data_IF_111317555298
#
_entry.id   IF_111317555298
#
_cell.length_a   1.000
_cell.length_b   1.000
_cell.length_c   1.000
_cell.angle_alpha   90.00
_cell.angle_beta   90.00
_cell.angle_gamma   90.00
#
_symmetry.space_group_name_H-M   'P 1'
#
loop_
_entity.id
_entity.type
_entity.pdbx_description
1 polymer ?
#
# COMPACT_ATOMS: atom_id res chain seq x y z
N UNK A 1 -6.76 -39.02 -12.10
CA UNK A 1 -7.17 -37.15 -12.61
C UNK A 1 -6.36 -36.45 -12.45
N UNK A 2 -5.23 -36.56 -13.07
CA UNK A 2 -3.82 -35.21 -12.63
C UNK A 2 -4.66 -33.82 -13.57
N UNK A 3 -5.02 -32.68 -12.54
CA UNK A 3 -5.00 -31.49 -13.40
C UNK A 3 -3.43 -30.97 -14.37
N UNK A 4 -3.83 -30.36 -15.22
CA UNK A 4 -3.52 -30.04 -16.13
C UNK A 4 -2.64 -28.58 -15.78
N UNK A 5 -1.41 -28.29 -16.05
CA UNK A 5 -1.06 -26.66 -15.98
C UNK A 5 -1.51 -25.77 -16.90
N UNK A 6 -1.93 -25.25 -16.28
CA UNK A 6 -1.90 -24.06 -17.22
C UNK A 6 -0.96 -22.75 -17.33
N UNK A 7 0.02 -23.10 -18.43
CA UNK A 7 0.62 -22.12 -18.65
C UNK A 7 0.68 -20.91 -19.32
N UNK A 8 0.06 -20.20 -19.27
CA UNK A 8 -0.51 -18.84 -19.56
C UNK A 8 0.40 -18.20 -18.10
N UNK A 9 1.50 -17.30 -18.47
CA UNK A 9 2.44 -16.41 -18.05
C UNK A 9 1.41 -15.21 -17.82
N UNK A 10 0.46 -15.37 -17.43
CA UNK A 10 -0.68 -14.52 -16.53
C UNK A 10 -0.66 -14.96 -14.64
N UNK A 11 0.03 -14.21 -14.21
CA UNK A 11 0.28 -14.69 -12.67
C UNK A 11 -1.73 -15.01 -12.46
N UNK A 12 -1.68 -15.96 -12.14
CA UNK A 12 -3.08 -16.29 -11.78
C UNK A 12 -3.82 -15.21 -10.72
N UNK A 13 -4.73 -14.59 -10.55
CA UNK A 13 -5.21 -13.97 -9.15
C UNK A 13 -5.16 -14.64 -7.84
N UNK A 14 -4.75 -14.48 -6.95
CA UNK A 14 -4.16 -15.05 -5.75
C UNK A 14 -5.67 -15.35 -5.60
N UNK A 15 -5.39 -16.87 -5.21
CA UNK A 15 -6.92 -17.50 -4.73
C UNK A 15 -7.33 -16.75 -3.51
N UNK A 16 -8.50 -17.40 -3.00
CA UNK A 16 -8.82 -16.51 -1.31
C UNK A 16 -7.98 -17.91 -0.71
N UNK A 17 -7.62 -18.98 -0.78
CA UNK A 17 -6.76 -19.34 -0.14
C UNK A 17 -5.34 -19.07 0.30
N UNK A 18 -4.48 -18.37 -0.86
CA UNK A 18 -3.48 -17.50 -1.30
C UNK A 18 -3.53 -16.11 -0.25
N UNK A 19 -4.83 -15.44 -0.18
CA UNK A 19 -5.00 -14.31 0.04
C UNK A 19 -4.97 -14.26 1.82
N UNK A 20 -5.87 -15.90 2.31
CA UNK A 20 -6.06 -15.69 3.89
C UNK A 20 -4.52 -16.30 4.21
N UNK A 21 -3.78 -17.05 3.50
CA UNK A 21 -2.27 -17.44 4.28
C UNK A 21 -1.60 -16.27 4.01
N UNK A 22 -1.74 -15.17 3.41
CA UNK A 22 -0.90 -13.98 3.54
C UNK A 22 -1.46 -13.33 4.50
N UNK A 23 -2.82 -12.68 4.93
CA UNK A 23 -3.42 -12.46 6.60
C UNK A 23 -2.85 -12.94 7.54
N UNK A 24 -2.50 -14.27 7.65
CA UNK A 24 -2.20 -15.10 8.80
C UNK A 24 -0.61 -14.50 9.04
N UNK A 25 0.00 -13.82 8.10
CA UNK A 25 1.64 -13.55 8.36
C UNK A 25 1.57 -12.56 9.21
N UNK A 26 2.00 -13.00 10.35
CA UNK A 26 2.38 -12.07 11.58
C UNK A 26 2.63 -10.60 11.49
N UNK A 27 4.02 -10.53 9.93
CA UNK A 27 4.85 -9.34 9.79
C UNK A 27 4.17 -8.57 9.32
N UNK A 28 3.02 -8.40 8.57
CA UNK A 28 1.82 -7.88 8.29
C UNK A 28 1.29 -7.02 8.98
N UNK A 29 0.93 -5.58 8.35
CA UNK A 29 0.46 -4.81 9.09
C UNK A 29 -0.86 -5.14 9.32
N UNK A 30 -2.21 -4.87 10.78
CA UNK A 30 -3.20 -4.88 10.72
C UNK A 30 -3.97 -4.42 9.59
N UNK A 31 -3.47 -3.03 9.34
CA UNK A 31 -4.50 -2.20 8.47
C UNK A 31 -4.18 -3.22 7.04
N UNK A 32 -3.35 -3.33 6.81
CA UNK A 32 -3.40 -4.19 5.31
C UNK A 32 -3.86 -5.68 5.48
N UNK A 33 -4.30 -6.22 6.29
CA UNK A 33 -4.88 -7.77 6.79
C UNK A 33 -6.41 -6.90 6.54
N UNK A 34 -6.76 -6.20 6.85
CA UNK A 34 -8.08 -5.47 6.95
C UNK A 34 -8.38 -5.38 5.40
N UNK A 35 -7.67 -4.51 4.81
CA UNK A 35 -7.91 -4.09 3.71
C UNK A 35 -8.31 -5.49 2.86
N UNK A 36 -7.01 -6.34 2.80
CA UNK A 36 -6.83 -8.11 2.40
C UNK A 36 -8.48 -8.74 2.47
N UNK A 37 -8.63 -8.71 3.88
CA UNK A 37 -10.28 -9.38 4.29
C UNK A 37 -11.79 -8.67 3.46
N UNK A 38 -11.21 -7.21 3.19
CA UNK A 38 -12.47 -6.34 3.37
C UNK A 38 -12.47 -6.83 1.57
N UNK A 39 -11.32 -6.82 0.67
CA UNK A 39 -11.07 -7.37 -0.76
C UNK A 39 -11.81 -8.53 -1.04
N UNK A 40 -11.70 -9.47 -0.27
CA UNK A 40 -12.53 -11.16 -0.46
C UNK A 40 -13.74 -10.52 -0.91
N UNK A 41 -15.02 -10.20 -0.13
CA UNK A 41 -15.97 -9.59 -0.10
C UNK A 41 -16.55 -8.85 -1.27
N UNK A 42 -15.65 -8.54 -2.11
CA UNK A 42 -15.74 -7.56 -3.41
C UNK A 42 -15.49 -7.94 -4.86
N UNK A 43 -15.73 -7.11 -5.78
CA UNK A 43 -15.73 -7.40 -7.01
C UNK A 43 -13.81 -7.32 -7.34
N UNK A 44 -13.06 -8.16 -7.95
CA UNK A 44 -11.31 -8.01 -7.78
C UNK A 44 -10.81 -6.91 -8.63
N UNK A 45 -11.41 -6.42 -9.79
CA UNK A 45 -11.04 -5.16 -10.24
C UNK A 45 -11.63 -3.62 -9.81
N UNK A 46 -13.01 -3.63 -8.99
CA UNK A 46 -13.40 -2.66 -7.92
C UNK A 46 -11.97 -2.47 -6.99
N UNK A 47 -11.43 -3.74 -6.51
CA UNK A 47 -10.81 -3.91 -5.07
C UNK A 47 -9.27 -3.17 -5.36
N UNK A 48 -8.90 -3.72 -6.63
CA UNK A 48 -7.93 -3.13 -7.20
C UNK A 48 -7.59 -1.57 -7.57
N UNK A 49 -8.56 -1.05 -8.34
CA UNK A 49 -8.89 0.17 -8.96
C UNK A 49 -8.45 1.31 -7.43
N UNK A 50 -9.48 0.56 -6.41
CA UNK A 50 -9.75 1.30 -4.87
C UNK A 50 -7.78 1.40 -4.51
N UNK A 51 -7.52 0.13 -4.64
CA UNK A 51 -6.61 -0.05 -3.54
C UNK A 51 -5.06 0.99 -4.68
N UNK A 52 -5.28 0.98 -5.86
CA UNK A 52 -4.43 1.89 -6.94
C UNK A 52 -4.49 3.55 -6.21
N UNK A 53 -6.03 3.97 -6.48
CA UNK A 53 -6.39 5.18 -5.92
C UNK A 53 -5.74 5.25 -4.42
N UNK A 54 -6.04 4.78 -3.32
CA UNK A 54 -5.11 4.71 -2.31
C UNK A 54 -3.63 4.82 -1.90
N UNK A 55 -2.98 3.92 -2.73
CA UNK A 55 -1.48 4.22 -3.11
C UNK A 55 -0.84 5.52 -3.52
N UNK A 56 -2.01 6.09 -4.53
CA UNK A 56 -1.56 7.50 -5.11
C UNK A 56 -1.67 8.47 -3.41
N UNK A 57 -2.87 8.04 -3.15
CA UNK A 57 -3.01 9.52 -2.29
C UNK A 57 -2.42 8.78 -0.48
N UNK A 58 -1.93 8.25 -0.37
CA UNK A 58 -0.86 7.56 0.57
C UNK A 58 0.67 8.41 0.05
N UNK A 59 0.83 8.23 -1.25
CA UNK A 59 2.07 8.58 -2.23
C UNK A 59 1.92 10.47 -1.92
N UNK A 60 1.22 10.84 -2.00
CA UNK A 60 0.95 12.27 -2.31
C UNK A 60 0.80 12.84 -0.29
N UNK A 61 0.66 12.11 0.32
CA UNK A 61 0.72 12.41 1.88
C UNK A 61 2.47 12.69 2.42
N UNK A 62 2.58 11.69 2.41
CA UNK A 62 4.04 11.01 2.41
C UNK A 62 4.93 12.23 1.93
N UNK A 63 4.78 12.64 0.51
CA UNK A 63 5.38 13.77 0.23
C UNK A 63 5.26 15.22 0.57
N UNK A 64 3.87 15.14 1.01
CA UNK A 64 3.64 16.63 1.48
C UNK A 64 3.82 17.11 3.59
N UNK A 65 3.68 15.72 3.91
CA UNK A 65 4.72 15.38 5.42
C UNK A 65 6.14 15.68 5.07
N UNK A 66 6.85 15.26 4.31
CA UNK A 66 8.43 15.65 4.16
C UNK A 66 8.66 16.73 3.43
N UNK A 67 7.66 17.65 2.45
CA UNK A 67 8.04 18.67 2.20
C UNK A 67 7.93 19.63 3.18
N UNK A 68 7.08 19.93 3.85
CA UNK A 68 6.96 20.45 5.25
C UNK A 68 7.68 20.55 6.01
N UNK A 69 8.01 19.30 6.99
CA UNK A 69 9.55 18.65 7.76
C UNK A 69 10.82 19.53 7.16
N UNK A 70 10.72 19.60 6.20
CA UNK A 70 11.63 20.06 5.12
C UNK A 70 11.97 21.42 5.23
N UNK A 71 10.23 22.20 5.04
CA UNK A 71 10.67 23.35 5.00
C UNK A 71 10.02 24.03 6.42
N UNK A 72 9.88 23.35 7.41
CA UNK A 72 10.15 23.48 9.08
C UNK A 72 11.93 24.10 9.56
N UNK A 73 12.06 22.73 8.79
CA UNK A 73 13.48 23.03 9.09
C UNK A 73 14.64 23.90 8.70
N UNK A 74 14.32 24.74 7.23
CA UNK A 74 15.10 25.79 6.85
C UNK A 74 14.62 27.02 7.33
N UNK A 75 13.33 27.14 7.79
CA UNK A 75 12.82 28.12 8.98
C UNK A 75 13.63 28.10 10.31
N UNK A 76 13.80 27.51 11.24
CA UNK A 76 14.17 27.27 12.22
C UNK A 76 16.13 27.24 12.28
N UNK A 77 16.43 26.77 10.99
CA UNK A 77 18.05 27.03 10.78
C UNK A 77 18.25 29.04 10.12
N UNK A 78 17.47 29.42 9.32
CA UNK A 78 17.14 30.55 9.36
C UNK A 78 17.29 31.47 10.44
N UNK A 79 16.10 30.86 11.52
CA UNK A 79 16.31 31.89 12.96
C UNK A 79 17.32 31.48 13.58
N UNK A 80 18.47 30.19 13.57
CA UNK A 80 19.46 30.33 14.05
C UNK A 80 20.62 31.02 13.89
N UNK A 81 20.62 31.27 12.47
CA UNK A 81 21.87 32.09 11.93
C UNK A 81 21.85 33.42 12.13
N UNK A 82 20.26 33.82 12.52
CA UNK A 82 20.57 35.73 12.29
C UNK A 82 21.13 36.57 11.32
N UNK A 83 20.37 37.67 11.31
CA UNK A 83 21.18 38.84 9.89
C UNK A 83 22.47 39.06 10.78
N UNK A 84 23.43 39.03 10.17
CA UNK A 84 24.86 39.94 10.35
C UNK A 84 24.82 41.24 10.89
#
# INVERSE_FOLDING_TARGET
>A
MAAVPDTTGKRPMPSDEEIRALISNSSLSDWFKHALLSALDRDPKDAAADAGLLSIVLDQRANSLEAYALALKAILEAKRSGPL
#
